data_IF_464013521199
#
_entry.id   IF_464013521199
#
_cell.length_a   1.000
_cell.length_b   1.000
_cell.length_c   1.000
_cell.angle_alpha   90.00
_cell.angle_beta   90.00
_cell.angle_gamma   90.00
#
_symmetry.space_group_name_H-M   'P 1'
#
loop_
_entity.id
_entity.type
_entity.pdbx_description
1 polymer ?
#
# COMPACT_ATOMS: atom_id res chain seq x y z
N UNK A 1 44.91 10.69 11.61
CA UNK A 1 43.29 10.55 12.79
C UNK A 1 42.33 10.31 11.90
N UNK A 2 42.46 8.80 11.61
CA UNK A 2 41.19 7.83 10.52
C UNK A 2 40.10 8.17 11.51
N UNK A 3 38.82 8.77 11.05
CA UNK A 3 37.79 8.26 11.93
C UNK A 3 36.77 7.28 11.11
N UNK A 4 36.83 5.96 11.28
CA UNK A 4 36.24 4.92 11.33
C UNK A 4 35.06 5.32 11.73
N UNK A 5 33.52 5.48 10.70
CA UNK A 5 32.60 5.23 11.00
C UNK A 5 32.07 4.32 10.76
N UNK A 6 31.87 3.65 12.37
CA UNK A 6 31.46 2.22 12.50
C UNK A 6 29.94 2.70 11.94
N UNK A 7 29.12 1.38 10.39
CA UNK A 7 27.99 2.07 10.28
C UNK A 7 26.84 0.87 11.52
N UNK A 8 25.86 1.84 11.76
CA UNK A 8 24.83 1.18 13.06
C UNK A 8 24.78 -0.28 12.21
N UNK A 9 24.39 -1.35 13.20
CA UNK A 9 23.75 -2.27 12.92
C UNK A 9 22.02 -2.53 12.89
N UNK A 10 21.83 -2.32 11.56
CA UNK A 10 20.22 -2.51 11.61
C UNK A 10 19.47 -1.11 11.34
N UNK A 11 19.78 -1.09 9.57
CA UNK A 11 18.69 -0.13 8.76
C UNK A 11 17.41 -0.22 9.07
N UNK A 12 16.58 0.05 9.87
CA UNK A 12 15.07 -0.25 9.20
C UNK A 12 15.36 -0.15 7.43
N UNK A 13 14.13 -0.93 7.49
CA UNK A 13 14.29 -1.50 5.56
C UNK A 13 13.98 -0.06 5.37
N UNK A 14 14.14 0.91 4.67
CA UNK A 14 14.01 2.53 4.47
C UNK A 14 13.77 2.20 2.88
N UNK A 15 11.87 2.76 2.74
CA UNK A 15 11.15 2.61 2.24
C UNK A 15 11.59 3.68 0.95
N UNK A 16 12.49 2.86 -0.16
CA UNK A 16 13.01 3.63 -1.14
C UNK A 16 12.10 4.25 -1.93
N UNK A 17 12.53 5.30 -2.89
CA UNK A 17 11.58 5.68 -4.19
C UNK A 17 11.68 4.64 -5.43
N UNK A 18 12.44 4.11 -5.06
CA UNK A 18 12.81 2.87 -6.29
C UNK A 18 11.69 1.88 -6.00
N UNK A 19 11.16 1.09 -4.74
CA UNK A 19 10.53 0.48 -4.35
C UNK A 19 9.10 0.82 -4.53
N UNK A 20 8.60 2.16 -4.27
CA UNK A 20 7.60 2.32 -4.56
C UNK A 20 7.44 2.68 -6.23
N UNK A 21 8.28 2.71 -6.97
CA UNK A 21 7.81 3.04 -8.47
C UNK A 21 8.13 1.22 -9.31
N UNK A 22 8.70 0.40 -8.36
CA UNK A 22 8.60 -0.93 -8.49
C UNK A 22 7.08 -1.88 -8.74
N UNK A 23 6.63 -1.61 -7.43
CA UNK A 23 5.51 -1.89 -7.13
C UNK A 23 3.89 -2.43 -8.40
N UNK A 24 3.35 -3.03 -8.16
CA UNK A 24 2.26 -3.17 -8.58
C UNK A 24 0.96 -2.66 -7.70
N UNK A 25 0.32 -1.59 -8.24
CA UNK A 25 -1.15 -1.17 -7.62
C UNK A 25 -2.15 -1.43 -8.45
N UNK A 26 -3.33 -2.04 -7.86
CA UNK A 26 -4.52 -2.40 -8.20
C UNK A 26 -5.55 -1.63 -6.82
N UNK A 27 -6.83 -1.67 -7.78
CA UNK A 27 -7.45 -0.98 -6.60
C UNK A 27 -9.13 -1.42 -7.31
N UNK A 28 -10.34 -1.96 -6.46
CA UNK A 28 -11.69 -2.31 -6.81
C UNK A 28 -12.37 -1.76 -5.73
N UNK A 29 -13.69 -2.43 -5.91
CA UNK A 29 -15.01 -2.03 -4.82
C UNK A 29 -15.51 -3.56 -4.70
N UNK A 30 -15.66 -3.98 -3.34
CA UNK A 30 -16.33 -5.39 -3.42
C UNK A 30 -17.39 -5.57 -2.74
N UNK A 31 -18.37 -6.11 -3.10
CA UNK A 31 -19.80 -6.39 -1.97
C UNK A 31 -18.64 -7.14 -0.83
N UNK A 32 -18.85 -7.16 0.29
CA UNK A 32 -18.81 -7.43 1.61
C UNK A 32 -20.40 -7.85 2.40
N UNK A 33 -19.92 -8.44 3.71
CA UNK A 33 -21.70 -8.95 4.21
C UNK A 33 -21.57 -7.31 5.15
N UNK A 34 -20.49 -6.33 5.16
CA UNK A 34 -20.48 -5.72 5.86
C UNK A 34 -20.88 -4.55 4.94
N UNK A 35 -21.26 -4.54 4.15
CA UNK A 35 -21.10 -3.55 2.53
C UNK A 35 -20.24 -3.64 1.45
N UNK A 36 -20.25 -2.61 0.91
CA UNK A 36 -19.50 -2.29 -0.33
C UNK A 36 -18.03 -1.91 0.80
N UNK A 37 -16.78 -2.11 -0.09
CA UNK A 37 -15.73 -1.85 0.67
C UNK A 37 -14.51 -1.71 -0.87
N UNK A 38 -14.15 -0.69 -0.56
CA UNK A 38 -13.20 0.02 -1.69
C UNK A 38 -11.43 -0.62 -0.85
N UNK A 39 -10.95 -1.25 -2.30
CA UNK A 39 -10.09 -2.51 -1.80
C UNK A 39 -9.06 -1.20 -2.47
N UNK A 40 -7.19 -1.36 -1.92
CA UNK A 40 -6.37 -1.13 -2.52
C UNK A 40 -5.36 -2.06 -2.28
N UNK A 41 -4.86 -3.15 -3.38
CA UNK A 41 -3.71 -4.06 -2.95
C UNK A 41 -2.41 -3.42 -4.01
N UNK A 42 -1.79 -3.68 -2.95
CA UNK A 42 0.10 -3.18 -3.29
C UNK A 42 0.98 -4.40 -3.07
N UNK A 43 1.48 -4.82 -4.52
CA UNK A 43 2.37 -5.96 -4.69
C UNK A 43 3.27 -5.73 -5.15
N UNK A 44 4.67 -6.78 -5.33
CA UNK A 44 5.69 -6.61 -6.11
C UNK A 44 5.81 -7.63 -7.37
N UNK A 45 6.22 -7.13 -9.09
CA UNK A 45 6.54 -8.19 -9.69
C UNK A 45 7.28 -9.39 -9.51
N UNK A 46 7.94 -10.47 -9.94
CA UNK A 46 8.76 -11.29 -9.70
C UNK A 46 9.98 -10.27 -10.11
N UNK A 47 11.00 -10.52 -9.54
CA UNK A 47 12.58 -10.26 -9.42
C UNK A 47 13.26 -10.21 -11.00
N UNK A 48 13.03 -8.64 -11.87
CA UNK A 48 13.40 -8.70 -12.79
C UNK A 48 14.99 -8.25 -13.03
N UNK A 49 15.84 -8.21 -12.48
CA UNK A 49 16.75 -7.26 -12.64
C UNK A 49 18.08 -7.77 -12.02
N UNK A 50 19.53 -7.95 -12.04
CA UNK A 50 20.54 -9.12 -11.66
C UNK A 50 20.67 -8.31 -10.54
N UNK A 51 20.96 -8.74 -9.06
CA UNK A 51 20.60 -8.63 -7.94
C UNK A 51 19.39 -8.67 -7.19
N UNK A 52 18.35 -8.64 -7.84
CA UNK A 52 16.71 -8.65 -7.33
C UNK A 52 16.45 -10.44 -6.86
N UNK A 53 16.39 -10.09 -5.67
CA UNK A 53 16.41 -11.99 -5.26
C UNK A 53 14.89 -12.04 -4.51
N UNK A 54 13.62 -13.10 -4.45
CA UNK A 54 12.52 -12.94 -3.73
C UNK A 54 12.82 -12.84 -2.44
N UNK A 55 14.17 -13.28 -1.33
CA UNK A 55 13.62 -12.66 0.03
C UNK A 55 14.40 -11.00 0.16
N UNK A 56 15.06 -10.42 -0.49
CA UNK A 56 15.37 -9.30 -0.91
C UNK A 56 13.83 -8.48 -0.85
N UNK A 57 13.13 -8.77 -1.82
CA UNK A 57 11.64 -8.58 -2.55
C UNK A 57 10.87 -8.52 -1.35
N UNK A 58 10.69 -9.29 -0.80
CA UNK A 58 9.74 -9.91 0.53
C UNK A 58 10.31 -8.84 1.64
N UNK A 59 11.13 -8.83 2.06
CA UNK A 59 11.96 -7.89 3.06
C UNK A 59 11.59 -6.53 2.61
N UNK A 60 11.84 -6.27 1.61
CA UNK A 60 11.45 -4.74 1.33
C UNK A 60 10.01 -4.12 1.40
N UNK A 61 9.26 -4.80 0.87
CA UNK A 61 7.70 -5.06 0.95
C UNK A 61 7.51 -5.49 2.64
N UNK A 62 7.94 -6.31 3.35
CA UNK A 62 8.28 -5.59 5.17
C UNK A 62 8.37 -4.63 5.25
N UNK A 63 8.98 -4.02 4.94
CA UNK A 63 9.53 -2.83 5.42
C UNK A 63 8.53 -1.39 5.26
N UNK A 64 7.80 -1.33 3.89
CA UNK A 64 6.99 -1.05 3.50
C UNK A 64 5.60 -0.82 4.39
N UNK A 65 5.48 -2.76 4.69
CA UNK A 65 4.19 -2.91 5.79
C UNK A 65 4.18 -2.24 7.29
N UNK A 66 5.30 -2.42 7.39
CA UNK A 66 5.60 -1.58 8.69
C UNK A 66 5.70 -0.05 8.51
N UNK A 67 6.15 0.46 7.57
CA UNK A 67 5.90 2.04 7.03
C UNK A 67 4.60 2.63 7.09
N UNK A 68 3.58 1.38 6.56
CA UNK A 68 2.24 1.36 6.25
C UNK A 68 1.06 1.36 7.54
N UNK A 69 2.15 0.76 8.83
CA UNK A 69 1.65 -0.12 10.45
C UNK A 69 0.23 -0.94 9.47
N UNK A 70 0.51 -1.89 9.06
CA UNK A 70 -0.43 -2.93 8.24
C UNK A 70 -0.14 -4.42 9.26
N UNK A 71 -0.74 -4.75 9.66
CA UNK A 71 -0.74 -6.12 10.43
C UNK A 71 -1.43 -7.55 9.83
N UNK A 72 -0.94 -8.82 10.21
CA UNK A 72 -1.17 -9.99 9.56
C UNK A 72 -2.49 -10.30 9.39
N UNK A 73 -3.06 -11.50 8.71
CA UNK A 73 -4.24 -11.44 8.19
C UNK A 73 -4.87 -12.23 10.14
N UNK A 74 -3.80 -12.71 10.89
CA UNK A 74 -3.94 -13.38 11.90
C UNK A 74 -4.79 -12.59 12.96
N UNK A 75 -4.11 -11.10 12.87
CA UNK A 75 -4.44 -9.75 13.84
C UNK A 75 -5.79 -8.95 13.73
N UNK A 76 -6.06 -8.36 14.55
CA UNK A 76 -7.60 -7.31 14.30
C UNK A 76 -6.75 -6.44 13.07
N UNK A 77 -7.84 -5.88 12.10
CA UNK A 77 -7.44 -5.21 11.07
C UNK A 77 -7.25 -3.42 11.54
N UNK A 78 -6.41 -3.38 11.58
CA UNK A 78 -6.20 -1.42 12.31
C UNK A 78 -6.43 -0.30 11.22
N UNK A 79 -7.27 0.97 11.79
CA UNK A 79 -6.98 1.71 11.15
C UNK A 79 -5.71 2.71 11.56
N UNK A 80 -5.30 2.82 9.88
CA UNK A 80 -3.64 3.59 9.88
C UNK A 80 -3.51 5.04 10.11
N UNK A 81 -5.05 5.43 9.93
CA UNK A 81 -5.24 6.67 9.88
C UNK A 81 -5.43 7.29 8.25
N UNK A 82 -5.82 8.49 7.88
CA UNK A 82 -6.02 9.06 6.89
C UNK A 82 -4.98 9.10 5.82
N UNK A 83 -4.78 8.67 4.79
CA UNK A 83 -3.44 8.46 4.35
C UNK A 83 -3.58 8.39 2.66
N UNK A 84 -4.96 8.40 2.05
CA UNK A 84 -5.21 8.03 0.70
C UNK A 84 -5.55 9.95 0.43
N UNK A 85 -4.87 10.44 -0.76
CA UNK A 85 -5.08 11.85 -1.50
C UNK A 85 -5.81 11.56 -2.55
N UNK A 86 -7.12 12.04 -2.78
CA UNK A 86 -7.65 11.95 -4.35
C UNK A 86 -7.40 13.11 -5.26
N UNK A 87 -6.86 12.97 -6.46
CA UNK A 87 -6.15 14.08 -6.98
C UNK A 87 -7.55 14.05 -8.24
N UNK A 88 -8.32 13.79 -8.20
CA UNK A 88 -9.96 13.88 -8.65
C UNK A 88 -9.80 13.00 -9.65
N UNK A 89 -9.78 12.88 -11.48
CA UNK A 89 -9.64 12.20 -12.33
C UNK A 89 -8.10 11.48 -12.54
N UNK A 90 -7.32 11.85 -12.05
CA UNK A 90 -5.59 11.83 -12.21
C UNK A 90 -5.27 10.94 -11.25
N UNK A 91 -5.89 10.18 -10.47
CA UNK A 91 -5.84 9.02 -9.47
C UNK A 91 -5.82 9.62 -7.82
N UNK A 92 -5.35 8.74 -7.63
CA UNK A 92 -5.04 9.32 -5.99
C UNK A 92 -3.43 9.08 -5.58
N UNK A 93 -2.96 9.43 -4.31
CA UNK A 93 -1.46 9.54 -3.96
C UNK A 93 -1.67 8.59 -2.44
N UNK A 94 -0.93 7.50 -1.99
CA UNK A 94 -1.02 7.12 -0.64
C UNK A 94 -0.12 7.40 0.11
N UNK A 95 0.19 8.32 0.96
CA UNK A 95 1.28 8.81 2.39
C UNK A 95 1.85 7.71 2.81
N UNK A 96 2.88 7.56 2.81
CA UNK A 96 3.74 6.90 3.69
C UNK A 96 4.66 7.32 4.18
N UNK A 97 4.22 6.80 6.28
CA UNK A 97 4.83 7.16 7.19
C UNK A 97 6.60 7.40 7.33
N UNK A 98 7.11 8.04 7.65
CA UNK A 98 8.57 8.24 7.90
C UNK A 98 9.30 8.59 6.67
N UNK A 99 8.59 9.08 5.51
CA UNK A 99 9.60 9.33 4.45
C UNK A 99 9.01 10.04 3.77
N UNK A 100 9.47 10.80 2.83
CA UNK A 100 8.89 12.50 2.01
C UNK A 100 8.06 11.96 0.50
N UNK A 101 7.95 10.54 0.55
CA UNK A 101 7.60 9.95 -0.99
C UNK A 101 6.15 9.38 -0.46
N UNK A 102 5.35 9.48 -1.54
CA UNK A 102 4.06 9.47 -1.77
C UNK A 102 3.97 8.18 -2.82
N UNK A 103 3.17 7.16 -2.47
CA UNK A 103 2.80 5.86 -3.85
C UNK A 103 1.71 6.62 -4.42
N UNK A 104 1.92 6.86 -5.92
CA UNK A 104 0.64 6.77 -6.67
C UNK A 104 -0.04 5.89 -7.17
N UNK A 105 -1.03 5.87 -7.06
CA UNK A 105 -2.49 5.14 -7.43
C UNK A 105 -2.52 5.12 -9.04
N UNK A 106 -3.13 3.87 -9.61
CA UNK A 106 -3.21 3.93 -10.87
C UNK A 106 -4.62 4.67 -11.34
N UNK A 107 -4.86 5.38 -12.59
CA UNK A 107 -6.26 5.54 -13.03
C UNK A 107 -7.31 5.10 -11.91
N UNK A 108 -8.20 5.27 -10.71
CA UNK A 108 -8.87 5.25 -9.99
C UNK A 108 -10.49 4.65 -10.87
N UNK A 109 -11.21 3.49 -10.19
CA UNK A 109 -12.46 3.79 -10.67
C UNK A 109 -13.08 4.78 -10.23
N UNK A 110 -14.25 5.27 -10.82
CA UNK A 110 -15.52 6.54 -10.64
C UNK A 110 -16.17 6.20 -9.23
N UNK A 111 -16.46 4.86 -9.01
CA UNK A 111 -17.38 4.34 -7.90
C UNK A 111 -16.09 3.85 -6.52
N UNK A 112 -14.77 3.45 -7.10
CA UNK A 112 -13.99 3.52 -5.92
C UNK A 112 -13.93 4.85 -5.62
N UNK A 113 -13.64 5.85 -6.03
CA UNK A 113 -13.47 7.28 -5.96
C UNK A 113 -14.60 8.39 -5.69
N UNK A 114 -15.63 7.63 -5.91
CA UNK A 114 -17.16 8.16 -5.26
C UNK A 114 -17.05 7.75 -3.65
N UNK A 115 -16.87 6.30 -3.26
CA UNK A 115 -16.74 5.97 -2.16
C UNK A 115 -16.22 6.85 -1.22
N UNK A 116 -14.72 6.24 -1.61
CA UNK A 116 -13.35 7.19 -0.77
C UNK A 116 -14.04 8.78 -0.25
N UNK A 117 -14.63 9.41 -1.39
CA UNK A 117 -14.84 10.63 -1.22
C UNK A 117 -15.84 10.77 -0.68
N UNK A 118 -16.74 10.34 -0.38
CA UNK A 118 -17.86 10.15 0.72
C UNK A 118 -17.48 9.54 2.27
N UNK A 119 -16.13 9.37 2.25
CA UNK A 119 -14.87 8.87 3.58
C UNK A 119 -15.57 7.59 3.93
N UNK A 120 -16.08 6.38 3.04
CA UNK A 120 -15.47 5.11 3.01
C UNK A 120 -14.37 4.48 3.45
N UNK A 121 -14.08 3.75 4.36
CA UNK A 121 -12.58 3.02 4.63
C UNK A 121 -11.95 2.14 3.26
N UNK A 122 -10.97 2.57 3.14
CA UNK A 122 -10.08 1.74 1.65
C UNK A 122 -9.05 0.80 2.80
N UNK A 123 -9.45 -0.78 2.44
CA UNK A 123 -9.08 -1.62 2.63
C UNK A 123 -7.73 -1.60 1.68
N UNK A 124 -6.44 -1.48 3.14
CA UNK A 124 -5.25 -2.21 1.98
C UNK A 124 -4.82 -3.91 1.94
N UNK A 125 -4.09 -3.89 0.69
CA UNK A 125 -4.00 -5.42 1.31
C UNK A 125 -2.52 -5.55 0.75
N UNK A 126 -1.43 -6.08 1.29
CA UNK A 126 -0.25 -5.87 0.70
C UNK A 126 0.38 -7.36 0.71
N UNK A 127 0.69 -7.78 -0.64
CA UNK A 127 1.37 -9.15 -0.62
C UNK A 127 2.81 -9.01 -0.66
N UNK A 128 3.26 -10.03 0.19
CA UNK A 128 4.51 -10.71 0.56
C UNK A 128 5.22 -11.70 -0.78
N UNK A 129 4.43 -12.19 -1.98
CA UNK A 129 4.70 -12.71 -2.48
C UNK A 129 4.77 -12.21 -3.93
N UNK A 130 5.60 -12.32 -4.79
CA UNK A 130 5.57 -11.99 -6.23
C UNK A 130 4.29 -11.59 -7.01
N UNK A 131 3.72 -10.74 -7.59
CA UNK A 131 2.48 -11.08 -8.78
C UNK A 131 3.17 -10.99 -10.00
N UNK A 132 2.54 -11.61 -10.79
CA UNK A 132 3.25 -11.96 -11.80
C UNK A 132 2.46 -10.72 -13.08
N UNK A 133 3.36 -9.90 -13.73
CA UNK A 133 2.79 -8.76 -14.39
C UNK A 133 1.98 -9.48 -15.49
N UNK A 134 0.96 -8.44 -15.62
CA UNK A 134 -0.05 -9.07 -16.91
C UNK A 134 -0.97 -10.13 -15.92
N UNK A 135 -1.20 -10.77 -14.83
CA UNK A 135 -2.29 -11.08 -14.23
C UNK A 135 -3.23 -9.90 -14.65
N UNK A 136 -4.32 -10.77 -15.51
CA UNK A 136 -5.67 -10.19 -15.29
C UNK A 136 -5.98 -10.43 -14.44
N UNK A 137 -7.83 -9.55 -13.97
CA UNK A 137 -8.57 -9.35 -12.65
C UNK A 137 -8.72 -11.00 -12.11
N UNK A 138 -8.85 -11.87 -13.09
CA UNK A 138 -9.27 -12.92 -12.63
C UNK A 138 -8.05 -13.96 -11.68
N UNK A 139 -6.93 -14.06 -12.58
CA UNK A 139 -5.31 -14.22 -12.16
C UNK A 139 -4.84 -13.55 -10.79
N UNK A 140 -5.16 -12.21 -10.26
CA UNK A 140 -5.16 -11.26 -9.12
C UNK A 140 -5.63 -11.43 -8.26
N UNK A 141 -6.87 -11.89 -8.56
CA UNK A 141 -7.89 -12.99 -7.76
C UNK A 141 -7.72 -14.31 -7.33
N UNK A 142 -7.18 -14.92 -8.35
CA UNK A 142 -6.19 -16.17 -8.07
C UNK A 142 -5.45 -16.16 -7.08
N UNK A 143 -4.77 -14.92 -7.10
CA UNK A 143 -3.27 -15.03 -6.40
C UNK A 143 -3.64 -14.25 -5.22
N UNK A 144 -4.62 -13.62 -4.56
CA UNK A 144 -5.00 -13.36 -4.17
C UNK A 144 -5.74 -14.15 -2.76
N UNK A 145 -6.44 -15.11 -3.15
CA UNK A 145 -7.03 -16.19 -2.87
C UNK A 145 -5.62 -17.06 -2.12
N UNK A 146 -4.54 -17.48 -2.81
CA UNK A 146 -3.44 -18.03 -2.43
C UNK A 146 -2.73 -17.50 -1.19
N UNK A 147 -2.31 -16.07 -1.49
CA UNK A 147 -2.15 -15.15 -0.54
C UNK A 147 -2.67 -15.75 1.04
N UNK A 148 -4.25 -15.29 0.74
CA UNK A 148 -4.70 -15.28 1.94
C UNK A 148 -5.35 -16.78 2.53
N UNK A 149 -4.74 -18.06 1.91
CA UNK A 149 -4.76 -19.12 2.66
C UNK A 149 -3.24 -19.35 3.14
N UNK A 150 -2.17 -18.54 3.05
CA UNK A 150 -0.62 -18.59 3.70
C UNK A 150 -0.44 -17.58 4.45
N UNK A 151 -1.29 -17.00 4.78
CA UNK A 151 -0.63 -15.71 5.60
C UNK A 151 -0.16 -14.34 5.53
N UNK A 152 0.66 -14.24 3.74
CA UNK A 152 1.60 -13.34 2.71
C UNK A 152 1.06 -12.27 2.42
N UNK A 153 -0.09 -12.01 3.19
CA UNK A 153 -1.03 -10.32 3.24
C UNK A 153 -0.78 -9.80 4.23
N UNK A 154 -0.24 -8.43 4.28
CA UNK A 154 -0.66 -7.75 5.10
C UNK A 154 -1.71 -6.81 4.85
N UNK A 155 -2.26 -6.14 6.40
CA UNK A 155 -3.68 -5.47 6.03
C UNK A 155 -3.94 -4.59 6.92
N UNK A 156 -4.82 -3.35 6.19
CA UNK A 156 -4.95 -2.52 6.85
C UNK A 156 -6.04 -1.35 6.66
N UNK A 157 -6.90 -0.41 7.07
CA UNK A 157 -7.70 0.19 6.98
C UNK A 157 -7.28 1.81 6.74
N UNK A 158 -7.17 2.53 5.75
CA UNK A 158 -6.87 3.67 5.93
C UNK A 158 -8.23 4.66 5.21
N UNK A 159 -8.12 6.26 5.40
CA UNK A 159 -9.33 6.78 4.70
C UNK A 159 -8.42 8.23 4.02
N UNK A 160 -9.56 9.01 3.02
CA UNK A 160 -9.29 9.91 2.60
C UNK A 160 -8.57 11.12 3.32
N UNK A 161 -7.52 11.95 3.54
CA UNK A 161 -7.22 13.16 4.31
C UNK A 161 -8.49 13.52 3.61
N UNK A 162 -9.27 14.00 5.05
CA UNK A 162 -10.06 15.24 4.93
C UNK A 162 -10.06 16.77 4.08
N UNK A 163 -9.94 17.19 3.12
CA UNK A 163 -9.47 18.29 2.49
C UNK A 163 -10.47 19.77 3.59
N UNK A 164 -10.98 19.33 3.99
CA UNK A 164 -11.84 20.23 5.18
C UNK A 164 -10.25 21.24 5.38
N UNK A 165 -10.35 22.45 5.01
CA UNK A 165 -9.27 23.73 5.22
C UNK A 165 -9.85 23.78 6.70
N UNK A 166 -8.72 23.76 7.55
CA UNK A 166 -8.19 24.74 9.07
C UNK A 166 -9.46 25.81 8.96
N UNK A 167 -10.76 25.14 9.59
CA UNK A 167 -11.66 26.00 10.08
C UNK A 167 -10.76 27.54 11.06
N UNK A 168 -10.50 28.75 11.01
CA UNK A 168 -10.28 29.47 11.20
C UNK A 168 -8.90 30.12 10.43
N UNK A 169 -8.92 31.17 9.87
CA UNK A 169 -8.43 32.21 9.47
C UNK A 169 -9.34 33.29 8.62
N UNK A 170 -10.57 33.69 9.06
CA UNK A 170 -11.00 34.99 8.64
C UNK A 170 -9.79 35.85 9.09
N UNK A 171 -10.20 37.42 7.93
CA UNK A 171 -9.37 38.51 8.67
C UNK A 171 -9.58 39.31 9.84
#
# INVERSE_FOLDING_TARGET
>A
MSGTFASPPGHALDVTPGLLCSVVVSTWVEGTAAGPVAFLLIGHPPARRQGETAEGIERQMLGLSAALDLTGLSEPMRHVGSRVMLLGTSGALLSITGVPYSLRLPPVGAEWSRMVSEGAPVCILLGLDPIPPYSDEKATQEHLRLWLSHDRIRMGATAAVDRREPAGLAP
#
